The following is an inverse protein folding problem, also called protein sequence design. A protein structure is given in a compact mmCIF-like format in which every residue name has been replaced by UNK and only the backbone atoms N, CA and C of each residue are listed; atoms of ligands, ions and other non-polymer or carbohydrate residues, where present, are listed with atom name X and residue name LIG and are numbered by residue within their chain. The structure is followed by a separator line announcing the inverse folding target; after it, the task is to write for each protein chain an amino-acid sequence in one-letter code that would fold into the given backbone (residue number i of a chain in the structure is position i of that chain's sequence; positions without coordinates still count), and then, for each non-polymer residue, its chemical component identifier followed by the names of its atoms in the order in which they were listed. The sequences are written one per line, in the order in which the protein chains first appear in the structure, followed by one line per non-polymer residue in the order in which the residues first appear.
data_IF_807853982723
#
_entry.id   IF_807853982723
#
_cell.length_a   1.000
_cell.length_b   1.000
_cell.length_c   1.000
_cell.angle_alpha   90.00
_cell.angle_beta   90.00
_cell.angle_gamma   90.00
#
_symmetry.space_group_name_H-M   'P 1'
#
loop_
_entity.id
_entity.type
_entity.pdbx_description
1 polymer ?
#
# COMPACT_ATOMS: atom_id res chain seq x y z
N UNK A 1 -29.07 -14.19 84.50
CA UNK A 1 -28.97 -13.68 86.50
C UNK A 1 -27.65 -13.08 86.12
N UNK A 2 -27.42 -11.79 86.56
CA UNK A 2 -26.07 -11.38 87.15
C UNK A 2 -24.59 -11.24 85.93
N UNK A 3 -24.46 -9.71 85.88
CA UNK A 3 -23.73 -8.92 86.04
C UNK A 3 -22.14 -9.67 85.98
N UNK A 4 -21.04 -8.83 85.89
CA UNK A 4 -20.45 -7.62 85.04
C UNK A 4 -19.41 -7.33 84.80
N UNK A 5 -18.62 -6.17 84.33
CA UNK A 5 -17.44 -5.21 84.48
C UNK A 5 -16.40 -5.89 83.62
N UNK A 6 -15.94 -5.10 82.93
CA UNK A 6 -15.36 -3.89 82.29
C UNK A 6 -14.18 -3.95 81.56
N UNK A 7 -14.12 -3.06 80.90
CA UNK A 7 -12.54 -2.44 80.02
C UNK A 7 -12.52 -1.25 79.41
N UNK A 8 -11.98 -0.02 80.15
CA UNK A 8 -11.64 1.39 79.45
C UNK A 8 -10.42 1.41 78.26
N UNK A 9 -10.39 1.68 77.11
CA UNK A 9 -9.11 2.62 76.77
C UNK A 9 -9.71 2.03 74.98
N UNK A 10 -9.05 3.13 74.48
CA UNK A 10 -8.39 4.17 74.36
C UNK A 10 -8.26 5.08 73.03
N UNK A 11 -8.54 6.69 73.04
CA UNK A 11 -8.79 7.27 71.62
C UNK A 11 -7.59 6.90 70.45
N UNK A 12 -7.75 6.77 69.48
CA UNK A 12 -7.14 7.51 68.79
C UNK A 12 -7.79 8.43 67.86
N UNK A 13 -7.08 9.89 67.88
CA UNK A 13 -7.39 11.32 66.81
C UNK A 13 -6.90 10.46 65.13
N UNK A 14 -7.78 10.35 64.55
CA UNK A 14 -7.50 10.64 63.09
C UNK A 14 -7.96 11.87 62.53
N UNK A 15 -7.07 12.52 62.39
CA UNK A 15 -7.10 14.12 61.66
C UNK A 15 -7.34 13.67 60.10
N UNK A 16 -8.74 14.00 59.92
CA UNK A 16 -8.71 13.64 58.46
C UNK A 16 -8.40 14.84 57.65
N UNK A 17 -7.43 15.25 57.12
CA UNK A 17 -6.67 16.41 56.45
C UNK A 17 -7.36 16.47 55.44
N UNK A 18 -8.22 18.17 55.14
CA UNK A 18 -8.81 17.25 54.22
C UNK A 18 -8.30 17.67 52.13
N UNK A 19 -8.77 16.51 51.44
CA UNK A 19 -8.32 16.35 50.41
C UNK A 19 -8.75 18.15 49.62
N UNK A 20 -7.53 18.40 49.42
CA UNK A 20 -7.20 19.57 48.64
C UNK A 20 -7.59 18.79 46.99
N UNK A 21 -8.53 19.23 46.34
CA UNK A 21 -9.54 18.55 45.08
C UNK A 21 -8.88 19.81 44.36
N UNK A 22 -7.82 19.36 43.70
CA UNK A 22 -7.31 20.09 42.69
C UNK A 22 -8.08 20.70 41.46
N UNK A 23 -8.73 21.62 41.53
CA UNK A 23 -9.65 22.37 40.34
C UNK A 23 -8.87 21.82 39.14
N UNK A 24 -8.56 20.87 37.93
CA UNK A 24 -8.13 21.56 36.51
C UNK A 24 -9.10 22.05 35.58
N UNK A 25 -8.72 23.41 36.19
CA UNK A 25 -9.40 24.29 35.06
C UNK A 25 -9.01 23.81 33.32
N UNK A 26 -9.93 23.16 32.81
CA UNK A 26 -9.90 22.99 31.36
C UNK A 26 -10.57 23.96 30.60
N UNK A 27 -9.17 24.67 30.14
CA UNK A 27 -9.50 25.91 28.78
C UNK A 27 -9.59 25.38 27.64
N UNK A 28 -10.78 25.30 27.20
CA UNK A 28 -10.92 25.01 25.87
C UNK A 28 -10.89 26.49 24.79
N UNK A 29 -9.42 26.14 24.29
CA UNK A 29 -9.37 26.96 22.78
C UNK A 29 -10.11 26.63 22.06
N UNK A 30 -10.87 27.38 21.32
CA UNK A 30 -11.73 27.20 19.83
C UNK A 30 -10.71 27.63 19.40
N UNK A 31 -9.67 27.03 18.59
CA UNK A 31 -9.29 27.68 17.29
C UNK A 31 -9.63 27.47 16.29
N UNK A 32 -11.06 29.09 16.02
CA UNK A 32 -11.32 29.53 14.98
C UNK A 32 -10.12 29.33 13.56
N UNK A 33 -9.83 28.47 13.51
CA UNK A 33 -9.45 28.14 12.24
C UNK A 33 -10.35 28.45 11.06
N UNK A 34 -10.17 29.70 10.63
CA UNK A 34 -10.57 30.34 9.19
C UNK A 34 -10.52 29.38 8.41
N UNK A 35 -11.27 28.81 7.41
CA UNK A 35 -11.06 27.65 6.11
C UNK A 35 -9.58 28.60 5.88
N UNK A 36 -8.78 27.55 5.66
CA UNK A 36 -7.59 28.19 5.00
C UNK A 36 -7.46 28.36 3.50
N UNK A 37 -8.21 29.90 2.89
CA UNK A 37 -7.80 29.59 1.82
C UNK A 37 -7.25 28.85 1.04
N UNK A 38 -6.93 27.43 0.27
CA UNK A 38 -5.97 26.87 -0.35
C UNK A 38 -5.26 27.59 -1.35
N UNK A 39 -3.91 27.69 -0.61
CA UNK A 39 -3.10 28.80 -1.78
C UNK A 39 -3.18 28.09 -2.94
N UNK A 40 -3.10 29.22 -3.72
CA UNK A 40 -3.33 28.69 -5.06
C UNK A 40 -2.42 27.63 -5.33
N UNK A 41 -3.03 26.75 -6.35
CA UNK A 41 -1.95 25.53 -6.48
C UNK A 41 -0.65 25.78 -7.14
N UNK A 42 0.49 26.17 -6.71
CA UNK A 42 1.91 26.56 -7.54
C UNK A 42 2.51 24.82 -8.29
N UNK A 43 1.30 24.19 -8.65
CA UNK A 43 1.86 22.78 -9.03
C UNK A 43 1.02 22.14 -9.82
N UNK A 44 1.39 20.94 -10.61
CA UNK A 44 0.60 20.60 -11.41
C UNK A 44 -0.19 19.47 -10.91
N UNK A 45 -1.68 19.39 -11.39
CA UNK A 45 -1.92 17.66 -11.04
C UNK A 45 -1.28 16.38 -11.63
N UNK A 46 -1.14 14.90 -11.22
CA UNK A 46 -1.33 14.03 -12.30
C UNK A 46 -1.68 13.92 -13.22
N UNK A 47 -3.09 14.46 -13.62
CA UNK A 47 -3.63 14.88 -14.75
C UNK A 47 -2.96 15.87 -15.69
N UNK A 48 -2.29 16.63 -14.90
CA UNK A 48 -1.71 17.64 -15.91
C UNK A 48 -0.59 17.01 -16.45
N UNK A 49 0.14 16.39 -16.02
CA UNK A 49 1.69 15.71 -15.85
C UNK A 49 1.53 14.79 -17.17
N UNK A 50 2.69 15.51 -18.40
CA UNK A 50 2.75 14.45 -19.45
C UNK A 50 4.13 13.91 -19.85
N UNK A 51 4.64 14.68 -19.43
CA UNK A 51 6.18 14.58 -19.79
C UNK A 51 6.98 14.84 -18.73
N UNK A 52 8.46 14.34 -18.61
CA UNK A 52 9.41 14.49 -17.65
C UNK A 52 9.89 16.05 -17.17
N UNK A 53 9.82 16.72 -18.06
CA UNK A 53 9.85 17.94 -17.88
C UNK A 53 8.94 18.74 -16.95
N UNK A 54 7.82 18.39 -16.99
CA UNK A 54 6.68 18.71 -16.18
C UNK A 54 7.18 18.37 -14.51
N UNK A 55 7.67 17.36 -14.55
CA UNK A 55 8.27 16.70 -12.90
C UNK A 55 9.68 17.76 -12.33
N UNK A 56 9.74 18.70 -13.40
CA UNK A 56 10.52 20.00 -12.60
C UNK A 56 9.60 20.65 -11.49
N UNK A 57 9.89 20.99 -10.16
CA UNK A 57 9.67 22.06 -9.30
C UNK A 57 9.68 23.72 -9.81
N UNK A 58 8.77 24.26 -9.12
CA UNK A 58 9.39 25.63 -9.40
C UNK A 58 10.08 26.48 -8.50
N UNK A 59 11.52 25.75 -7.61
CA UNK A 59 12.15 26.46 -6.81
C UNK A 59 12.08 27.14 -5.97
N UNK A 60 12.73 27.52 -4.75
CA UNK A 60 12.64 28.44 -3.70
C UNK A 60 13.18 29.56 -3.90
N UNK A 61 12.15 30.46 -3.06
CA UNK A 61 12.54 32.01 -3.05
C UNK A 61 13.92 32.03 -2.74
N UNK A 62 14.89 33.03 -2.84
CA UNK A 62 16.04 33.83 -2.60
C UNK A 62 16.23 33.65 -0.61
N UNK A 63 16.76 33.03 0.29
CA UNK A 63 16.86 32.89 1.47
C UNK A 63 15.63 32.77 2.46
N UNK A 64 15.20 31.58 1.49
CA UNK A 64 13.90 30.67 2.60
C UNK A 64 14.30 29.28 1.94
N UNK A 65 13.82 28.48 3.08
CA UNK A 65 14.60 26.62 2.77
C UNK A 65 13.40 26.28 2.09
N UNK A 66 13.79 25.42 1.15
CA UNK A 66 12.91 24.77 0.25
C UNK A 66 12.30 23.36 1.03
N UNK A 67 10.82 23.82 0.48
CA UNK A 67 10.17 22.31 0.43
C UNK A 67 10.15 21.56 0.29
N UNK A 68 9.78 20.36 0.24
CA UNK A 68 10.30 18.99 -0.41
C UNK A 68 8.89 19.15 -1.79
N UNK A 69 8.02 19.60 -1.81
CA UNK A 69 7.42 20.45 -3.07
C UNK A 69 8.25 21.15 -4.09
N UNK A 70 9.22 22.03 -3.69
CA UNK A 70 9.72 23.05 -4.62
C UNK A 70 10.86 22.46 -5.31
N UNK A 71 11.38 21.41 -4.32
CA UNK A 71 13.23 21.08 -4.92
C UNK A 71 12.76 19.85 -5.69
N UNK A 72 12.03 18.92 -5.19
CA UNK A 72 11.55 17.59 -6.01
C UNK A 72 11.65 17.88 -7.69
N UNK A 73 12.20 16.43 -7.50
CA UNK A 73 12.33 16.72 -9.16
C UNK A 73 12.57 15.20 -9.66
N UNK A 74 11.56 14.58 -10.96
CA UNK A 74 11.50 13.19 -11.41
C UNK A 74 10.26 12.45 -10.64
N UNK A 75 10.66 11.04 -10.54
CA UNK A 75 10.46 10.30 -9.64
C UNK A 75 10.00 10.38 -8.92
N UNK A 76 11.24 11.30 -7.58
CA UNK A 76 10.49 11.91 -6.47
C UNK A 76 9.51 12.84 -6.05
N UNK A 77 9.28 13.23 -7.32
CA UNK A 77 7.91 13.84 -7.14
C UNK A 77 6.74 13.64 -7.44
N UNK A 78 7.09 13.00 -8.31
CA UNK A 78 5.66 12.20 -9.00
C UNK A 78 5.40 11.51 -7.89
N UNK A 79 6.24 10.74 -7.27
CA UNK A 79 5.58 10.45 -5.94
C UNK A 79 4.93 11.34 -4.64
N UNK A 80 5.63 12.33 -4.77
CA UNK A 80 5.05 13.50 -3.81
C UNK A 80 3.64 13.58 -3.98
N UNK A 81 3.64 14.26 -5.00
CA UNK A 81 2.01 14.61 -6.27
C UNK A 81 1.20 13.62 -5.78
N UNK A 82 1.61 11.87 -6.20
CA UNK A 82 0.67 11.08 -5.87
C UNK A 82 -0.19 10.63 -4.76
N UNK A 83 0.81 11.35 -3.82
CA UNK A 83 0.57 10.94 -2.32
C UNK A 83 -0.30 11.95 -1.42
N UNK A 84 -0.19 13.16 -2.14
CA UNK A 84 -0.43 14.85 -2.28
C UNK A 84 -2.09 14.15 -2.39
N UNK A 85 -2.39 13.66 -3.64
CA UNK A 85 -3.67 13.67 -3.98
C UNK A 85 -4.73 11.81 -3.33
N UNK A 86 -3.57 11.19 -3.25
CA UNK A 86 -4.03 10.32 -2.20
C UNK A 86 -3.84 8.90 -3.33
N UNK A 87 -2.75 8.97 -4.13
CA UNK A 87 -2.61 7.97 -5.16
C UNK A 87 -1.45 7.34 -4.77
N UNK A 88 -1.32 6.21 -4.85
CA UNK A 88 0.09 5.25 -4.38
C UNK A 88 0.60 5.23 -5.94
N UNK A 89 1.32 5.54 -6.66
CA UNK A 89 2.08 5.28 -8.37
C UNK A 89 2.45 4.30 -8.33
N UNK A 90 3.17 3.74 -7.52
CA UNK A 90 4.28 2.25 -7.59
C UNK A 90 3.30 1.06 -6.76
N UNK A 91 2.11 1.48 -6.58
CA UNK A 91 1.29 0.35 -5.95
C UNK A 91 2.12 -1.12 -4.75
N UNK A 92 2.25 -0.03 -4.07
CA UNK A 92 3.01 -1.37 -2.68
C UNK A 92 2.32 -2.43 -1.80
N UNK A 93 0.80 -2.74 -2.60
CA UNK A 93 0.11 -3.55 -1.61
C UNK A 93 0.78 -4.96 -2.22
N UNK A 94 0.45 -5.93 -1.29
CA UNK A 94 0.68 -7.08 -1.35
C UNK A 94 -0.54 -7.84 -2.17
N UNK A 95 -0.49 -8.94 -2.88
CA UNK A 95 -1.20 -9.90 -3.77
C UNK A 95 -2.53 -10.29 -2.84
N UNK A 96 -3.66 -9.89 -3.86
CA UNK A 96 -4.89 -10.52 -2.75
C UNK A 96 -5.30 -11.64 -2.35
N UNK A 97 -5.41 -11.59 -1.11
CA UNK A 97 -5.61 -13.36 -0.48
C UNK A 97 -6.96 -13.44 0.18
N UNK A 98 -7.61 -12.43 -0.03
CA UNK A 98 -8.79 -12.59 1.22
C UNK A 98 -9.89 -13.71 0.09
N UNK A 99 -9.56 -14.01 -0.73
CA UNK A 99 -10.54 -15.25 -1.68
C UNK A 99 -9.43 -16.08 -2.08
N UNK A 100 -10.59 -17.07 -2.82
CA UNK A 100 -9.62 -18.17 -3.52
C UNK A 100 -9.92 -18.12 -4.94
N UNK A 101 -8.82 -17.14 -5.71
CA UNK A 101 -8.98 -17.41 -7.20
C UNK A 101 -9.80 -18.48 -7.81
N UNK A 102 -10.78 -18.54 -8.62
CA UNK A 102 -11.45 -19.32 -10.09
C UNK A 102 -10.78 -19.55 -11.12
N UNK A 103 -11.34 -20.39 -11.99
CA UNK A 103 -11.23 -20.23 -13.28
C UNK A 103 -12.76 -19.19 -13.98
N UNK A 104 -13.56 -19.13 -13.03
CA UNK A 104 -14.69 -18.49 -13.76
C UNK A 104 -14.30 -16.85 -13.25
N UNK A 105 -13.79 -16.53 -11.85
CA UNK A 105 -13.14 -15.43 -11.33
C UNK A 105 -11.86 -15.40 -11.12
N UNK A 106 -10.92 -15.43 -11.39
CA UNK A 106 -9.48 -15.52 -11.22
C UNK A 106 -8.91 -14.03 -9.97
N UNK A 107 -7.72 -13.80 -9.36
CA UNK A 107 -6.85 -12.70 -8.94
C UNK A 107 -6.63 -12.09 -10.04
N UNK A 108 -6.92 -10.95 -10.46
CA UNK A 108 -6.35 -9.83 -11.42
C UNK A 108 -4.69 -9.74 -10.65
N UNK A 109 -3.95 -9.80 -11.77
CA UNK A 109 -2.38 -9.36 -10.90
C UNK A 109 -2.44 -8.11 -13.01
N UNK A 110 -2.11 -6.78 -12.32
CA UNK A 110 -1.96 -5.59 -12.87
C UNK A 110 -0.41 -6.14 -13.25
N UNK A 111 -0.03 -6.15 -14.71
CA UNK A 111 1.30 -6.12 -15.55
C UNK A 111 1.69 -4.75 -16.15
N UNK A 112 2.68 -3.98 -15.95
CA UNK A 112 3.28 -3.06 -17.16
C UNK A 112 4.14 -3.92 -18.08
N UNK A 113 4.83 -4.61 -17.19
CA UNK A 113 6.06 -6.03 -18.57
C UNK A 113 4.85 -6.87 -19.25
N UNK A 114 5.91 -7.39 -19.80
CA UNK A 114 5.24 -9.06 -21.03
C UNK A 114 5.31 -10.01 -19.74
N UNK A 115 5.98 -10.26 -18.83
CA UNK A 115 5.96 -11.06 -17.63
C UNK A 115 5.62 -10.48 -16.13
N UNK A 116 4.99 -11.22 -15.33
CA UNK A 116 5.23 -10.51 -14.20
C UNK A 116 5.32 -11.49 -12.86
N UNK A 117 5.95 -11.80 -12.30
CA UNK A 117 6.21 -12.90 -10.60
C UNK A 117 5.18 -12.63 -9.81
N UNK A 118 4.47 -13.41 -9.37
CA UNK A 118 3.67 -13.50 -8.20
C UNK A 118 3.45 -14.51 -7.23
N UNK A 119 3.80 -13.97 -6.00
CA UNK A 119 4.30 -15.00 -4.57
C UNK A 119 3.08 -15.33 -3.89
N UNK A 120 2.55 -16.74 -4.13
CA UNK A 120 1.28 -17.15 -3.66
C UNK A 120 1.51 -17.77 -2.13
N UNK A 121 0.95 -17.03 -1.18
CA UNK A 121 1.00 -17.77 0.50
C UNK A 121 0.14 -18.68 0.74
N UNK A 122 -1.04 -18.80 -0.01
CA UNK A 122 -2.03 -19.01 0.01
C UNK A 122 -3.18 -18.85 0.24
N UNK A 123 -4.42 -18.88 0.95
CA UNK A 123 -5.66 -18.45 1.42
C UNK A 123 -6.11 -19.51 2.40
N UNK A 124 -6.70 -19.06 3.79
CA UNK A 124 -5.94 -17.58 4.34
C UNK A 124 -4.62 -17.62 4.00
N UNK A 125 -3.95 -15.93 3.90
CA UNK A 125 -2.54 -15.46 4.02
C UNK A 125 -1.37 -16.47 4.68
N UNK A 126 -0.58 -16.79 4.36
CA UNK A 126 0.38 -18.02 4.74
C UNK A 126 -0.01 -18.96 5.72
N UNK A 127 -0.90 -19.78 4.58
CA UNK A 127 -2.07 -20.99 4.80
C UNK A 127 -0.33 -22.09 4.00
N UNK A 128 0.30 -21.74 3.39
CA UNK A 128 1.44 -22.80 3.05
C UNK A 128 2.50 -21.84 2.89
N UNK A 129 3.87 -22.29 2.40
CA UNK A 129 5.31 -21.90 1.63
C UNK A 129 4.86 -20.92 0.28
N UNK A 130 5.38 -20.13 0.35
CA UNK A 130 5.61 -18.63 -0.65
C UNK A 130 5.86 -19.56 -2.08
N UNK A 131 5.16 -19.78 -2.86
CA UNK A 131 5.35 -20.16 -3.75
C UNK A 131 5.08 -19.54 -5.35
N UNK A 132 6.16 -18.93 -6.45
CA UNK A 132 6.68 -18.65 -6.90
C UNK A 132 5.86 -18.65 -8.05
N UNK A 133 5.13 -18.07 -9.28
CA UNK A 133 4.29 -17.91 -9.78
C UNK A 133 5.08 -16.98 -11.04
N UNK A 134 4.82 -17.43 -12.49
CA UNK A 134 5.07 -16.56 -13.81
C UNK A 134 3.78 -16.50 -14.17
N UNK A 135 3.33 -15.23 -14.63
CA UNK A 135 2.28 -14.89 -15.46
C UNK A 135 2.85 -13.90 -16.81
N UNK A 136 2.37 -14.73 -18.12
CA UNK A 136 3.11 -14.11 -19.20
C UNK A 136 1.97 -13.03 -20.07
N UNK A 137 1.76 -12.27 -21.23
CA UNK A 137 1.42 -11.92 -22.03
C UNK A 137 0.73 -13.42 -22.74
N UNK A 138 1.51 -14.62 -23.07
CA UNK A 138 1.36 -15.41 -23.96
C UNK A 138 0.62 -16.46 -23.07
N UNK A 139 0.99 -16.69 -21.75
CA UNK A 139 0.68 -17.46 -20.78
C UNK A 139 -0.49 -16.51 -19.42
N UNK A 140 -1.47 -15.95 -19.81
CA UNK A 140 -1.94 -14.69 -18.69
C UNK A 140 -2.38 -15.48 -17.75
N UNK A 141 -3.06 -17.24 -17.65
CA UNK A 141 -3.52 -17.54 -16.58
C UNK A 141 -2.50 -18.70 -15.57
N UNK A 142 -2.32 -18.44 -14.50
CA UNK A 142 -1.39 -19.33 -13.60
C UNK A 142 -1.87 -19.86 -13.00
N UNK A 143 -2.19 -20.99 -12.34
CA UNK A 143 -2.65 -22.05 -11.05
C UNK A 143 -1.76 -22.40 -10.19
N UNK A 144 -1.72 -21.92 -9.03
CA UNK A 144 -0.82 -22.21 -7.47
C UNK A 144 -0.97 -23.47 -7.49
N UNK A 145 -0.05 -24.58 -7.55
CA UNK A 145 -0.30 -26.35 -7.42
C UNK A 145 -0.27 -26.85 -6.19
N UNK A 146 -0.77 -25.44 -4.85
CA UNK A 146 -0.82 -25.79 -3.46
C UNK A 146 -2.10 -25.55 -3.55
N UNK A 147 -2.36 -24.37 -3.48
CA UNK A 147 -3.72 -23.62 -2.70
C UNK A 147 -4.89 -24.11 -4.11
N UNK A 148 -4.26 -24.25 -5.16
CA UNK A 148 -5.35 -23.88 -6.79
C UNK A 148 -6.07 -22.69 -6.62
N UNK A 149 -4.75 -21.67 -6.33
CA UNK A 149 -5.97 -20.13 -6.57
C UNK A 149 -5.52 -20.21 -7.84
N UNK A 150 -6.21 -19.01 -8.84
CA UNK A 150 -6.14 -18.84 -10.14
C UNK A 150 -5.48 -17.40 -10.61
N UNK A 151 -4.67 -17.18 -10.84
CA UNK A 151 -4.19 -15.70 -11.04
C UNK A 151 -4.13 -15.50 -12.49
N UNK A 152 -5.28 -14.09 -13.18
CA UNK A 152 -4.90 -14.16 -14.48
C UNK A 152 -4.12 -12.14 -14.59
N UNK A 153 -3.09 -12.45 -15.65
CA UNK A 153 -2.64 -11.00 -15.70
C UNK A 153 -3.29 -9.95 -16.52
N UNK A 154 -3.24 -8.66 -16.05
CA UNK A 154 -4.00 -7.68 -16.69
C UNK A 154 -2.87 -6.82 -17.07
N UNK A 155 -2.61 -6.73 -18.77
CA UNK A 155 -1.52 -5.82 -19.09
C UNK A 155 -2.15 -4.34 -19.15
N UNK A 156 -1.47 -3.39 -18.46
CA UNK A 156 -1.70 -1.80 -17.87
C UNK A 156 -0.63 -0.89 -18.82
N UNK A 157 0.60 -1.58 -19.64
CA UNK A 157 1.17 -1.02 -20.24
C UNK A 157 0.90 -0.25 -21.36
N UNK A 158 1.63 0.44 -22.21
CA UNK A 158 1.64 1.15 -23.62
C UNK A 158 1.40 -0.19 -24.72
N UNK A 159 0.96 -0.33 -25.57
CA UNK A 159 -0.05 -1.44 -26.61
C UNK A 159 1.95 -1.31 -27.36
N UNK A 160 2.31 -0.39 -27.86
CA UNK A 160 3.32 -0.13 -28.72
C UNK A 160 4.58 0.02 -28.38
N UNK A 161 5.23 -1.13 -27.95
CA UNK A 161 6.63 -0.87 -28.04
C UNK A 161 7.80 -0.65 -28.89
N UNK A 162 7.71 0.47 -29.35
CA UNK A 162 8.50 0.93 -30.26
C UNK A 162 10.48 0.94 -30.16
N UNK A 163 10.23 0.94 -28.50
CA UNK A 163 11.99 0.81 -28.30
C UNK A 163 12.32 -0.55 -28.16
N UNK A 164 12.27 -1.39 -28.84
CA UNK A 164 12.85 -2.86 -29.48
C UNK A 164 14.33 -2.53 -30.25
N UNK A 165 14.33 -1.45 -30.79
CA UNK A 165 14.97 -0.63 -31.79
C UNK A 165 16.76 -0.38 -31.22
N UNK A 166 16.73 -0.43 -30.19
CA UNK A 166 18.49 -0.22 -29.01
C UNK A 166 18.93 -1.66 -28.14
N UNK A 167 19.21 -2.63 -29.06
CA UNK A 167 19.90 -3.56 -28.82
C UNK A 167 19.60 -3.92 -27.24
N UNK A 168 18.31 -4.44 -26.75
CA UNK A 168 18.00 -4.58 -24.75
C UNK A 168 17.20 -5.58 -25.69
N UNK A 169 17.17 -7.04 -26.54
CA UNK A 169 16.55 -7.71 -26.37
C UNK A 169 15.84 -8.52 -25.23
N UNK A 170 14.56 -7.52 -24.70
CA UNK A 170 13.87 -8.42 -23.53
C UNK A 170 13.06 -9.53 -24.03
N UNK A 171 13.24 -9.94 -24.97
CA UNK A 171 13.33 -11.50 -24.83
C UNK A 171 14.25 -11.88 -23.59
N UNK A 172 14.35 -12.07 -22.58
CA UNK A 172 14.67 -13.47 -22.07
C UNK A 172 15.09 -13.84 -22.62
N UNK A 173 16.53 -14.63 -23.30
CA UNK A 173 17.09 -15.61 -24.41
C UNK A 173 16.84 -16.68 -23.76
N UNK A 174 16.76 -16.93 -22.09
CA UNK A 174 15.99 -18.21 -21.80
C UNK A 174 14.63 -18.48 -22.64
N UNK A 175 14.29 -19.13 -23.62
CA UNK A 175 13.31 -20.21 -23.46
C UNK A 175 13.10 -20.96 -22.27
N UNK A 176 12.06 -20.83 -21.92
CA UNK A 176 11.91 -21.71 -20.50
C UNK A 176 11.62 -23.51 -21.22
N UNK A 177 12.68 -24.29 -20.67
CA UNK A 177 12.42 -25.67 -21.70
C UNK A 177 11.11 -26.12 -21.53
N UNK A 178 10.74 -26.32 -22.92
CA UNK A 178 9.33 -26.88 -22.90
C UNK A 178 8.44 -27.71 -22.18
N UNK A 179 8.01 -27.79 -21.27
CA UNK A 179 7.27 -28.54 -20.09
C UNK A 179 5.89 -29.42 -20.79
N UNK A 180 5.57 -30.13 -20.12
CA UNK A 180 4.71 -31.41 -21.04
C UNK A 180 3.36 -30.14 -20.98
N UNK A 181 3.02 -29.34 -20.14
CA UNK A 181 2.29 -27.99 -20.23
C UNK A 181 2.19 -27.24 -21.39
N UNK A 182 2.80 -27.16 -22.27
CA UNK A 182 3.41 -26.52 -23.72
C UNK A 182 2.74 -27.17 -24.80
N UNK A 183 2.51 -28.33 -24.92
CA UNK A 183 1.88 -29.43 -25.29
C UNK A 183 0.54 -29.74 -25.28
N UNK A 184 -0.17 -29.79 -24.37
CA UNK A 184 -1.46 -29.47 -24.35
C UNK A 184 -2.14 -27.96 -25.25
N UNK A 185 -3.00 -28.85 -25.94
CA UNK A 185 -3.71 -28.04 -26.66
C UNK A 185 -4.56 -26.93 -26.11
N UNK A 186 -4.79 -25.46 -26.53
CA UNK A 186 -5.26 -24.51 -25.97
C UNK A 186 -6.56 -24.76 -25.22
N UNK A 187 -7.51 -25.13 -25.73
CA UNK A 187 -8.87 -25.93 -25.38
C UNK A 187 -8.57 -26.34 -24.47
N UNK A 188 -8.01 -27.24 -23.59
CA UNK A 188 -7.53 -27.77 -22.65
C UNK A 188 -6.82 -27.46 -21.06
N UNK A 189 -6.53 -26.31 -21.36
CA UNK A 189 -5.57 -25.40 -20.74
C UNK A 189 -6.52 -25.20 -19.41
N UNK A 190 -7.82 -24.49 -19.93
CA UNK A 190 -8.30 -23.82 -18.68
C UNK A 190 -9.55 -24.26 -18.71
N UNK A 191 -9.69 -26.39 -19.22
CA UNK A 191 -10.99 -26.59 -18.37
C UNK A 191 -11.01 -27.43 -17.11
#
# INVERSE_FOLDING_TARGET
MFLQRSAIAVARRAAVAPLARRTFATTMLRRDAAPSSTPAKNYKTLSEIKTEDDLVGPGAKAGEIPTDLEQSTGLERLEILGKMEGVDVFDMRPLDSSRKGTMENPIPVRSAGDEQYLGCTGVPADSHVTLWLTISRDRPIERCPECGSVYKMEYVGPTEDHHHDHGHDHGHGYEEPKTFADFVKPEYRYQ
#
